data_IF_693089338927
#
_entry.id   IF_693089338927
#
_cell.length_a   1.000
_cell.length_b   1.000
_cell.length_c   1.000
_cell.angle_alpha   90.00
_cell.angle_beta   90.00
_cell.angle_gamma   90.00
#
_symmetry.space_group_name_H-M   'P 1'
#
loop_
_entity.id
_entity.type
_entity.pdbx_description
1 polymer ?
#
# COMPACT_ATOMS: atom_id res chain seq x y z
N UNK A 1 -1.92 10.56 -20.14
CA UNK A 1 -1.52 8.93 -19.28
C UNK A 1 -1.66 7.85 -20.25
N UNK A 2 -1.41 6.85 -20.48
CA UNK A 2 -1.49 5.78 -20.57
C UNK A 2 -2.69 4.71 -20.31
N UNK A 3 -3.16 4.03 -20.80
CA UNK A 3 -4.42 3.12 -20.55
C UNK A 3 -3.77 1.90 -19.56
N UNK A 4 -4.65 1.25 -19.12
CA UNK A 4 -4.63 0.05 -18.32
C UNK A 4 -3.54 -0.87 -19.21
N UNK A 5 -4.22 -0.89 -20.39
CA UNK A 5 -4.45 -2.07 -21.39
C UNK A 5 -3.03 -1.49 -21.72
N UNK A 6 -2.38 -0.34 -22.21
CA UNK A 6 -1.03 -0.01 -22.48
C UNK A 6 0.42 -0.55 -21.51
N UNK A 7 -0.41 -0.29 -20.80
CA UNK A 7 0.75 -0.72 -19.68
C UNK A 7 1.11 -2.24 -19.54
N UNK A 8 -0.17 -3.03 -19.30
CA UNK A 8 -0.06 -4.29 -19.58
C UNK A 8 0.74 -5.17 -20.57
N UNK A 9 -0.06 -4.46 -22.05
CA UNK A 9 1.15 -5.08 -22.96
C UNK A 9 2.34 -4.52 -22.99
N UNK A 10 3.01 -3.38 -22.50
CA UNK A 10 4.52 -3.34 -22.26
C UNK A 10 4.87 -4.24 -21.45
N UNK A 11 4.14 -4.71 -19.91
CA UNK A 11 4.70 -5.13 -18.85
C UNK A 11 4.40 -6.74 -19.66
N UNK A 12 3.94 -7.22 -20.29
CA UNK A 12 4.15 -8.52 -20.92
C UNK A 12 4.95 -9.15 -22.09
N UNK A 13 5.27 -7.84 -22.91
CA UNK A 13 6.12 -8.10 -24.00
C UNK A 13 7.65 -7.58 -24.25
N UNK A 14 8.08 -6.31 -23.28
CA UNK A 14 9.07 -5.86 -23.62
C UNK A 14 9.99 -6.42 -22.99
N UNK A 15 11.29 -6.37 -22.68
CA UNK A 15 12.60 -6.86 -22.48
C UNK A 15 12.63 -5.97 -21.06
N UNK A 16 12.25 -4.39 -21.47
CA UNK A 16 13.14 -3.42 -20.56
C UNK A 16 12.05 -3.71 -19.18
N UNK A 17 10.69 -4.38 -19.20
CA UNK A 17 10.03 -4.30 -17.82
C UNK A 17 10.38 -5.52 -17.39
N UNK A 18 10.92 -6.23 -17.72
CA UNK A 18 11.27 -8.09 -17.27
C UNK A 18 10.94 -8.08 -16.05
N UNK A 19 12.33 -7.28 -15.25
CA UNK A 19 12.20 -7.08 -13.80
C UNK A 19 11.66 -6.16 -13.18
N UNK A 20 10.84 -5.69 -13.58
CA UNK A 20 9.48 -4.68 -12.75
C UNK A 20 8.21 -5.38 -12.72
N UNK A 21 7.64 -5.12 -11.23
CA UNK A 21 6.24 -5.45 -10.68
C UNK A 21 5.75 -4.54 -10.38
N UNK A 22 4.26 -4.47 -10.67
CA UNK A 22 3.40 -3.56 -10.25
C UNK A 22 2.11 -4.05 -9.65
N UNK A 23 2.17 -2.70 -8.35
CA UNK A 23 0.88 -2.68 -7.27
C UNK A 23 0.09 -1.66 -8.18
N UNK A 24 -0.59 -2.53 -8.85
CA UNK A 24 -2.21 -2.19 -9.33
C UNK A 24 -3.37 -1.19 -7.77
N UNK A 25 -3.19 -0.30 -7.24
CA UNK A 25 -3.64 0.86 -6.53
C UNK A 25 -5.10 1.15 -7.59
N UNK A 26 -6.49 0.04 -6.88
CA UNK A 26 -7.37 0.02 -6.70
C UNK A 26 -8.13 1.14 -6.32
N UNK A 27 -7.89 2.67 -6.30
CA UNK A 27 -8.97 3.87 -5.62
C UNK A 27 -9.66 3.39 -4.56
N UNK A 28 -10.19 4.21 -3.81
CA UNK A 28 -11.39 4.08 -2.89
C UNK A 28 -12.25 4.59 -3.66
N UNK A 29 -12.62 5.43 -4.29
CA UNK A 29 -13.62 5.69 -5.76
C UNK A 29 -13.57 4.58 -6.79
N UNK A 30 -12.94 3.56 -6.72
CA UNK A 30 -13.22 2.93 -7.85
C UNK A 30 -14.23 1.27 -7.25
N UNK A 31 -15.51 1.39 -8.13
CA UNK A 31 -16.54 0.13 -7.62
C UNK A 31 -15.97 -0.87 -7.36
N UNK A 32 -16.42 -1.98 -7.20
CA UNK A 32 -15.67 -3.08 -6.99
C UNK A 32 -15.36 -4.27 -8.25
N UNK A 33 -16.75 -3.56 -9.09
CA UNK A 33 -16.77 -4.85 -10.75
C UNK A 33 -15.11 -3.89 -11.55
N UNK A 34 -14.46 -3.05 -10.84
CA UNK A 34 -13.43 -2.85 -11.75
C UNK A 34 -12.33 -3.38 -11.86
N UNK A 35 -12.77 -4.81 -10.69
CA UNK A 35 -11.60 -5.87 -11.14
C UNK A 35 -11.94 -6.66 -12.03
N UNK A 36 -13.27 -7.13 -11.97
CA UNK A 36 -13.53 -7.73 -13.57
C UNK A 36 -13.00 -7.23 -14.84
N UNK A 37 -13.01 -6.07 -15.03
CA UNK A 37 -12.28 -5.48 -16.10
C UNK A 37 -10.80 -5.47 -15.81
N UNK A 38 -10.60 -5.22 -15.14
CA UNK A 38 -8.81 -5.84 -14.77
C UNK A 38 -8.28 -6.94 -15.29
N UNK A 39 -9.16 -8.06 -14.71
CA UNK A 39 -9.13 -9.64 -15.11
C UNK A 39 -9.34 -9.28 -16.61
N UNK A 40 -10.59 -9.06 -17.42
CA UNK A 40 -10.89 -8.95 -18.84
C UNK A 40 -9.55 -8.51 -19.84
N UNK A 41 -8.64 -7.41 -19.14
CA UNK A 41 -7.76 -6.91 -20.09
C UNK A 41 -6.45 -7.80 -19.66
N UNK A 42 -6.64 -8.33 -18.63
CA UNK A 42 -5.16 -9.15 -18.53
C UNK A 42 -5.07 -10.37 -19.23
N UNK A 43 -6.42 -11.24 -19.38
CA UNK A 43 -6.36 -12.31 -20.06
C UNK A 43 -5.95 -12.20 -21.54
N UNK A 44 -6.79 -10.96 -21.81
CA UNK A 44 -6.78 -10.35 -23.46
C UNK A 44 -5.02 -10.17 -23.85
N UNK A 45 -4.61 -9.56 -22.71
CA UNK A 45 -3.02 -9.47 -23.16
C UNK A 45 -2.15 -10.93 -23.04
N UNK A 46 -2.17 -11.45 -21.94
CA UNK A 46 -1.59 -12.76 -21.50
C UNK A 46 -2.61 -13.76 -20.79
N UNK A 47 -2.87 -14.83 -21.68
CA UNK A 47 -3.80 -15.69 -20.94
C UNK A 47 -3.29 -16.36 -19.34
N UNK A 48 -1.70 -16.18 -18.99
CA UNK A 48 -1.22 -16.93 -18.02
C UNK A 48 -1.48 -16.21 -17.03
N UNK A 49 -2.75 -16.52 -16.05
CA UNK A 49 -2.93 -15.35 -14.89
C UNK A 49 -2.33 -16.06 -13.57
N UNK A 50 -1.73 -17.31 -13.15
CA UNK A 50 -1.27 -17.76 -12.14
C UNK A 50 0.34 -17.91 -12.03
N UNK A 51 0.74 -18.12 -13.45
CA UNK A 51 2.55 -18.65 -13.77
C UNK A 51 2.92 -16.86 -13.86
N UNK A 52 2.13 -16.11 -14.69
CA UNK A 52 3.20 -14.73 -15.32
C UNK A 52 2.08 -13.84 -14.24
N UNK A 53 1.21 -13.01 -14.05
CA UNK A 53 0.45 -12.18 -14.04
C UNK A 53 0.48 -12.09 -12.25
N UNK A 54 -0.02 -13.53 -11.55
CA UNK A 54 0.10 -13.65 -9.95
C UNK A 54 2.02 -13.02 -9.64
N UNK A 55 2.99 -13.49 -10.33
CA UNK A 55 4.43 -12.82 -10.48
C UNK A 55 4.62 -11.63 -11.04
N UNK A 56 3.80 -11.00 -11.52
CA UNK A 56 4.12 -9.88 -12.45
C UNK A 56 3.43 -8.80 -11.51
N UNK A 57 2.31 -8.82 -10.99
CA UNK A 57 1.46 -7.68 -10.39
C UNK A 57 0.70 -8.28 -9.14
N UNK A 58 0.50 -7.24 -8.13
CA UNK A 58 -0.27 -7.48 -7.28
C UNK A 58 -1.62 -6.18 -7.42
N UNK A 59 -2.60 -6.47 -6.42
CA UNK A 59 -3.65 -5.64 -6.24
C UNK A 59 -3.53 -4.97 -5.00
N UNK A 60 -3.75 -3.34 -5.43
CA UNK A 60 -4.06 -2.70 -3.78
C UNK A 60 -4.81 -2.31 -3.70
N UNK A 61 -5.56 -2.70 -2.38
CA UNK A 61 -6.67 -2.69 -2.23
C UNK A 61 -7.13 -1.87 -1.04
N UNK A 62 -8.06 -0.97 -1.19
CA UNK A 62 -8.54 -0.22 0.04
C UNK A 62 -9.61 -0.84 0.53
N UNK A 63 -10.62 -1.38 0.40
CA UNK A 63 -11.58 -1.59 0.56
C UNK A 63 -12.54 -3.28 1.05
N UNK A 64 -13.18 -3.19 1.52
CA UNK A 64 -13.85 -4.95 1.62
C UNK A 64 -14.42 -5.66 0.62
N UNK A 65 -15.51 -4.72 0.11
CA UNK A 65 -16.31 -4.79 -0.92
C UNK A 65 -15.48 -5.23 -2.27
N UNK A 66 -14.64 -4.51 -2.36
CA UNK A 66 -13.15 -4.74 -3.71
C UNK A 66 -12.30 -5.56 -3.46
N UNK A 67 -12.47 -6.39 -2.13
CA UNK A 67 -11.47 -7.47 -1.33
C UNK A 67 -12.60 -8.90 -2.00
N UNK A 68 -13.85 -8.56 -1.68
CA UNK A 68 -14.96 -9.71 -1.97
C UNK A 68 -14.48 -9.95 -3.59
N UNK A 69 -15.03 -8.89 -4.21
CA UNK A 69 -14.80 -9.02 -5.90
C UNK A 69 -13.18 -9.29 -6.50
N UNK A 70 -12.00 -8.70 -6.05
CA UNK A 70 -10.78 -9.80 -5.82
C UNK A 70 -10.55 -11.42 -5.75
N UNK A 71 -11.44 -11.58 -4.79
CA UNK A 71 -11.44 -13.13 -4.25
C UNK A 71 -12.32 -14.32 -5.15
N UNK A 72 -13.31 -13.53 -5.77
CA UNK A 72 -14.62 -14.22 -6.79
C UNK A 72 -13.67 -13.78 -8.71
N UNK A 73 -13.28 -12.73 -8.82
CA UNK A 73 -13.05 -12.42 -9.89
C UNK A 73 -11.81 -12.86 -10.53
N UNK A 74 -10.84 -12.50 -9.39
CA UNK A 74 -9.37 -12.63 -9.56
C UNK A 74 -8.47 -13.38 -8.40
N UNK A 75 -8.95 -14.92 -8.27
CA UNK A 75 -8.45 -15.60 -7.02
C UNK A 75 -7.26 -16.25 -7.61
N UNK A 76 -6.39 -15.62 -8.54
CA UNK A 76 -5.20 -16.04 -8.96
C UNK A 76 -4.50 -15.24 -8.18
N UNK A 77 -4.60 -13.53 -8.42
CA UNK A 77 -4.11 -12.35 -8.64
C UNK A 77 -3.35 -12.15 -6.80
N UNK A 78 -2.37 -11.83 -6.36
CA UNK A 78 -1.89 -11.47 -4.95
C UNK A 78 -2.97 -9.97 -4.60
N UNK A 79 -2.97 -10.17 -3.58
CA UNK A 79 -3.49 -8.75 -2.93
C UNK A 79 -2.56 -7.75 -2.09
N UNK A 80 -2.37 -6.82 -1.51
CA UNK A 80 -1.86 -5.99 -0.97
C UNK A 80 -3.11 -4.87 -0.22
N UNK A 81 -3.40 -5.24 0.99
CA UNK A 81 -4.13 -4.37 1.69
C UNK A 81 -3.35 -3.03 1.43
N UNK A 82 -4.63 -1.69 1.33
CA UNK A 82 -3.42 0.03 1.20
C UNK A 82 -4.57 0.39 2.06
N UNK A 83 -3.94 1.22 2.86
CA UNK A 83 -4.69 2.36 3.93
C UNK A 83 -3.82 2.73 4.86
N UNK A 84 -4.39 3.26 5.81
CA UNK A 84 -4.12 4.12 7.16
C UNK A 84 -4.85 3.05 8.60
N UNK A 85 -5.71 2.35 8.49
CA UNK A 85 -5.86 1.79 9.50
C UNK A 85 -5.49 0.32 9.77
N UNK A 86 -4.89 0.04 11.03
CA UNK A 86 -4.43 -0.69 11.18
C UNK A 86 -4.93 -2.13 11.49
N UNK A 87 -6.43 -1.77 12.09
CA UNK A 87 -7.28 -2.82 12.49
C UNK A 87 -7.82 -4.05 11.19
N UNK A 88 -8.21 -2.33 10.43
CA UNK A 88 -8.53 -3.51 9.16
C UNK A 88 -7.17 -3.84 8.33
N UNK A 89 -5.96 -3.40 8.30
CA UNK A 89 -5.25 -4.33 8.29
C UNK A 89 -4.94 -5.76 8.77
N UNK A 90 -4.96 -5.76 10.04
CA UNK A 90 -5.16 -6.98 10.48
C UNK A 90 -6.24 -7.78 10.21
N UNK A 91 -7.37 -7.03 9.73
CA UNK A 91 -8.49 -8.12 9.18
C UNK A 91 -8.64 -8.42 7.91
N UNK A 92 -8.32 -7.76 6.71
CA UNK A 92 -7.43 -8.22 5.61
C UNK A 92 -6.34 -9.08 5.67
N UNK A 93 -5.25 -9.24 6.95
CA UNK A 93 -4.36 -10.17 6.74
C UNK A 93 -4.99 -11.93 6.78
N UNK A 94 -6.62 -11.94 7.60
CA UNK A 94 -7.03 -12.80 7.86
C UNK A 94 -7.30 -13.61 6.84
N UNK A 95 -7.42 -13.44 5.52
CA UNK A 95 -7.73 -13.72 3.78
C UNK A 95 -6.14 -14.46 3.17
N UNK A 96 -6.35 -15.77 2.65
CA UNK A 96 -5.11 -16.43 2.00
C UNK A 96 -4.66 -15.16 1.00
N UNK A 97 -5.78 -14.54 0.39
CA UNK A 97 -4.87 -14.16 -1.37
C UNK A 97 -4.14 -12.51 -1.04
N UNK A 98 -4.53 -12.59 0.36
CA UNK A 98 -3.67 -11.27 0.78
C UNK A 98 -2.12 -11.73 1.16
N UNK A 99 -1.22 -11.22 0.45
CA UNK A 99 -0.09 -10.96 0.65
C UNK A 99 1.04 -10.04 1.29
N UNK A 100 0.16 -9.14 1.30
CA UNK A 100 0.86 -7.55 2.46
C UNK A 100 0.07 -6.31 2.42
N UNK A 101 0.61 -5.81 3.59
CA UNK A 101 -0.41 -4.86 3.60
C UNK A 101 0.57 -3.35 3.53
N UNK A 102 -0.13 -2.14 2.84
CA UNK A 102 0.83 -1.23 2.24
C UNK A 102 0.02 -0.09 3.14
N UNK A 103 1.08 0.20 4.32
CA UNK A 103 -0.23 1.53 5.26
C UNK A 103 1.27 2.74 5.61
N UNK A 104 0.01 3.85 5.68
CA UNK A 104 0.61 5.34 5.55
C UNK A 104 1.73 4.80 6.77
N UNK A 105 2.88 5.71 6.49
CA UNK A 105 3.93 5.32 7.34
C UNK A 105 3.60 6.01 8.79
N UNK A 106 2.62 6.86 9.01
CA UNK A 106 2.07 7.53 9.92
C UNK A 106 1.99 6.28 10.83
N UNK A 107 0.96 5.63 10.38
CA UNK A 107 0.27 4.16 11.09
C UNK A 107 1.02 3.09 11.82
N UNK A 108 2.43 3.18 11.18
CA UNK A 108 3.18 1.89 10.96
C UNK A 108 4.48 2.86 12.09
N UNK A 109 4.96 4.49 11.96
CA UNK A 109 5.87 4.55 12.61
C UNK A 109 5.50 5.19 14.52
N UNK A 110 3.73 5.20 14.39
CA UNK A 110 3.19 5.77 15.54
C UNK A 110 3.20 4.48 16.61
N UNK A 111 2.83 5.07 17.89
CA UNK A 111 2.53 4.05 19.16
C UNK A 111 1.99 2.92 18.46
N UNK A 112 1.98 1.41 18.83
CA UNK A 112 1.63 0.50 18.34
C UNK A 112 1.61 -0.26 16.95
N UNK A 113 2.61 0.83 16.24
CA UNK A 113 3.11 0.65 14.51
C UNK A 113 4.00 -0.59 14.41
N UNK A 114 4.73 -0.86 15.19
CA UNK A 114 5.66 -1.83 15.96
C UNK A 114 4.93 -2.99 15.56
N UNK A 115 3.61 -2.77 16.74
CA UNK A 115 2.96 -4.37 16.47
C UNK A 115 2.50 -4.79 15.41
N UNK A 116 1.75 -3.76 14.52
CA UNK A 116 1.36 -4.30 13.57
C UNK A 116 2.66 -5.32 12.16
N UNK A 117 3.66 -4.41 12.33
CA UNK A 117 4.64 -4.89 11.37
C UNK A 117 5.03 -6.23 11.61
N UNK A 118 5.29 -6.63 13.17
CA UNK A 118 5.27 -7.81 13.76
C UNK A 118 4.03 -8.91 13.75
N UNK A 119 3.11 -8.64 13.80
CA UNK A 119 1.89 -9.24 13.21
C UNK A 119 1.99 -9.95 11.93
N UNK A 120 2.15 -8.56 10.89
CA UNK A 120 2.21 -9.13 9.63
C UNK A 120 3.69 -10.01 9.35
N UNK A 121 5.06 -10.05 9.73
CA UNK A 121 5.84 -10.73 9.30
C UNK A 121 5.54 -12.08 10.14
N UNK A 122 4.94 -12.29 11.54
CA UNK A 122 4.62 -12.71 12.20
C UNK A 122 3.53 -14.15 11.27
N UNK A 123 2.45 -13.65 10.06
CA UNK A 123 1.52 -13.99 9.44
C UNK A 123 2.64 -14.25 7.87
N UNK A 124 4.04 -14.60 7.23
CA UNK A 124 4.14 -13.99 6.63
C UNK A 124 4.09 -13.45 5.62
N UNK A 125 3.60 -12.22 6.04
CA UNK A 125 3.01 -11.01 5.11
C UNK A 125 3.93 -9.77 4.76
N UNK A 126 3.96 -8.93 3.77
CA UNK A 126 5.25 -8.37 3.19
C UNK A 126 4.28 -6.73 4.19
N UNK A 127 5.25 -5.98 4.09
CA UNK A 127 5.24 -4.53 5.02
C UNK A 127 5.74 -3.69 4.12
N UNK A 128 4.51 -2.65 3.23
CA UNK A 128 5.23 -1.45 2.59
C UNK A 128 4.92 -0.53 3.63
N UNK A 129 5.37 0.68 3.55
CA UNK A 129 5.17 2.40 3.68
C UNK A 129 4.93 3.23 2.56
N UNK A 130 3.87 3.82 2.95
CA UNK A 130 3.97 5.11 1.85
C UNK A 130 3.50 6.53 2.49
N UNK A 131 3.59 7.43 1.77
CA UNK A 131 4.25 7.91 1.38
C UNK A 131 5.91 8.32 1.36
N UNK A 132 6.77 7.58 1.60
CA UNK A 132 8.03 7.99 2.26
C UNK A 132 8.92 8.79 1.41
N UNK A 133 8.62 10.28 1.64
CA UNK A 133 9.20 11.26 0.97
C UNK A 133 10.31 11.74 1.71
N UNK A 134 10.63 12.12 3.03
CA UNK A 134 11.32 12.89 3.44
C UNK A 134 12.54 12.15 4.07
N UNK A 135 13.63 12.54 3.94
CA UNK A 135 14.58 11.59 4.48
C UNK A 135 14.70 11.36 5.74
N UNK A 136 14.12 12.06 6.54
CA UNK A 136 13.72 11.73 8.00
C UNK A 136 12.71 10.03 7.58
N UNK A 137 11.59 10.48 7.24
CA UNK A 137 10.52 9.06 7.32
C UNK A 137 11.54 7.69 6.01
N UNK A 138 12.39 7.92 5.11
CA UNK A 138 13.52 7.36 4.67
C UNK A 138 14.48 6.31 5.31
N UNK A 139 14.96 7.06 6.16
CA UNK A 139 15.57 6.28 7.23
C UNK A 139 14.95 5.62 8.52
N UNK A 140 13.98 6.31 8.89
CA UNK A 140 12.71 5.42 9.40
C UNK A 140 12.10 4.46 8.84
N UNK A 141 11.82 4.26 7.57
CA UNK A 141 11.88 2.99 6.78
C UNK A 141 12.42 1.90 6.99
N UNK A 142 13.88 2.05 6.34
CA UNK A 142 14.94 1.55 6.70
C UNK A 142 15.24 0.52 8.02
N UNK A 143 15.37 1.34 9.07
CA UNK A 143 14.71 1.61 10.85
C UNK A 143 13.68 0.04 10.51
N UNK A 144 12.50 0.25 9.91
CA UNK A 144 11.76 -0.74 10.66
C UNK A 144 11.23 -1.91 10.03
N UNK A 145 12.62 -2.32 9.05
CA UNK A 145 12.92 -3.25 7.99
C UNK A 145 11.33 -3.56 7.04
N UNK A 146 11.07 -2.60 7.19
CA UNK A 146 9.76 -2.80 5.79
C UNK A 146 10.24 -3.48 4.31
N UNK A 147 9.43 -4.10 3.92
CA UNK A 147 9.80 -5.26 2.54
C UNK A 147 10.06 -4.14 1.25
N UNK A 148 9.66 -2.80 1.18
CA UNK A 148 9.43 -2.03 0.46
C UNK A 148 8.65 -0.21 1.27
N UNK A 149 8.90 0.91 0.16
CA UNK A 149 8.52 2.00 -0.04
C UNK A 149 7.71 2.56 -1.11
N UNK A 150 7.06 3.40 -1.02
CA UNK A 150 6.27 3.84 -2.08
C UNK A 150 6.86 5.75 -1.92
N UNK A 151 7.12 6.17 -2.88
CA UNK A 151 7.81 6.79 -2.71
C UNK A 151 8.00 7.73 -3.91
N UNK A 152 7.50 9.38 -4.01
CA UNK A 152 7.71 10.30 -5.50
C UNK A 152 9.48 10.27 -5.68
N UNK A 153 10.37 9.93 -4.81
CA UNK A 153 11.47 10.07 -4.82
C UNK A 153 12.59 8.93 -4.92
N UNK A 154 12.09 8.13 -5.88
CA UNK A 154 12.96 6.44 -5.57
C UNK A 154 14.52 6.85 -5.56
N UNK A 155 15.01 7.65 -6.61
CA UNK A 155 16.57 8.24 -6.66
C UNK A 155 17.27 8.51 -5.31
N UNK A 156 16.83 9.01 -4.21
CA UNK A 156 17.16 9.48 -3.78
C UNK A 156 16.89 8.47 -2.33
N UNK A 157 15.88 7.41 -2.50
CA UNK A 157 15.93 6.30 -1.64
C UNK A 157 16.70 5.18 -1.84
N UNK A 158 17.24 5.22 -2.76
CA UNK A 158 18.10 4.65 -3.42
C UNK A 158 19.84 5.26 -2.84
N UNK A 159 20.02 6.42 -3.12
CA UNK A 159 21.18 7.23 -2.79
C UNK A 159 21.65 7.03 -0.85
N UNK A 160 20.11 6.54 -0.44
CA UNK A 160 20.16 6.53 0.78
C UNK A 160 20.85 5.13 1.59
N UNK A 161 20.02 3.97 0.68
CA UNK A 161 20.52 2.53 0.88
C UNK A 161 21.56 2.31 0.58
N UNK A 162 22.44 3.41 -0.49
CA UNK A 162 23.77 2.85 -0.92
C UNK A 162 24.94 3.87 -0.04
N UNK A 163 24.21 4.62 0.92
CA UNK A 163 25.40 5.29 1.87
C UNK A 163 24.73 4.90 3.28
N UNK A 164 24.05 4.10 3.82
CA UNK A 164 23.89 3.84 4.92
C UNK A 164 24.29 2.54 5.39
N UNK A 165 25.15 3.18 6.99
CA UNK A 165 26.34 1.79 7.15
C UNK A 165 25.27 0.83 8.36
N UNK A 166 25.76 -0.02 8.38
CA UNK A 166 24.96 -1.05 9.26
C UNK A 166 24.92 -0.06 10.88
N UNK A 167 25.94 0.55 10.96
CA UNK A 167 26.29 1.03 12.47
C UNK A 167 25.38 2.20 12.56
N UNK A 168 25.03 3.07 11.32
CA UNK A 168 24.11 4.07 11.43
C UNK A 168 22.54 3.22 11.30
N UNK A 169 22.30 2.26 11.05
CA UNK A 169 21.13 1.56 11.21
C UNK A 169 20.91 0.78 12.37
N UNK A 170 22.13 1.09 13.07
CA UNK A 170 21.87 0.57 14.76
C UNK A 170 21.77 1.60 15.60
N UNK A 171 22.59 2.31 15.45
CA UNK A 171 22.76 3.99 15.83
C UNK A 171 21.69 5.25 16.13
N UNK A 172 21.44 4.77 14.91
CA UNK A 172 19.74 5.75 14.57
C UNK A 172 18.50 5.36 15.22
N UNK A 173 19.07 3.84 16.14
CA UNK A 173 17.71 3.18 16.41
C UNK A 173 18.16 2.44 18.20
N UNK A 174 18.04 3.29 19.10
CA UNK A 174 17.96 2.99 20.33
C UNK A 174 16.61 2.33 20.21
N UNK A 175 15.71 1.88 19.39
CA UNK A 175 14.66 0.49 19.51
C UNK A 175 13.21 1.57 20.44
N UNK A 176 13.17 3.18 20.10
CA UNK A 176 11.95 4.05 20.38
C UNK A 176 12.06 4.64 18.90
N UNK A 177 10.79 4.24 18.62
CA UNK A 177 10.21 5.15 17.25
C UNK A 177 9.58 6.27 17.10
N UNK A 178 9.50 6.62 18.43
CA UNK A 178 9.43 8.27 18.82
C UNK A 178 10.80 9.48 18.36
N UNK A 179 12.03 8.82 17.73
CA UNK A 179 13.11 9.58 17.59
C UNK A 179 13.01 10.18 16.74
N UNK A 180 11.91 9.69 15.66
CA UNK A 180 11.79 10.12 14.53
C UNK A 180 10.23 11.18 14.36
N UNK A 181 9.85 11.43 15.59
CA UNK A 181 8.53 11.98 15.73
C UNK A 181 8.95 13.33 16.85
N UNK A 182 8.72 14.60 15.57
CA UNK A 182 8.65 15.83 16.64
C UNK A 182 7.73 15.93 17.57
N UNK A 183 8.06 16.34 18.39
CA UNK A 183 6.98 16.88 19.65
C UNK A 183 6.12 17.77 18.66
N UNK A 184 6.00 18.36 17.93
CA UNK A 184 4.95 19.20 16.96
C UNK A 184 4.84 17.80 16.09
N UNK A 185 5.06 16.79 15.40
CA UNK A 185 4.53 16.24 14.83
C UNK A 185 3.09 15.40 15.56
N UNK A 186 4.10 15.30 16.89
CA UNK A 186 2.90 14.20 17.82
C UNK A 186 1.65 14.81 18.83
N UNK A 187 1.88 15.99 18.73
CA UNK A 187 0.95 17.11 19.22
C UNK A 187 0.46 17.77 18.56
N UNK A 188 0.90 17.83 16.95
CA UNK A 188 -0.02 18.92 16.13
C UNK A 188 -0.77 18.06 14.71
N UNK A 189 0.50 18.05 14.32
CA UNK A 189 0.16 17.39 13.21
C UNK A 189 -0.70 15.95 12.74
N UNK A 190 0.21 14.88 13.71
CA UNK A 190 -1.15 13.84 13.85
C UNK A 190 -2.10 13.93 14.30
N UNK A 191 -2.45 14.78 15.65
CA UNK A 191 -3.97 14.82 15.89
C UNK A 191 -4.66 15.41 14.97
N UNK A 192 -4.48 16.69 14.04
CA UNK A 192 -4.89 16.93 12.81
C UNK A 192 -4.99 16.29 11.87
N UNK A 193 -4.49 15.29 11.06
CA UNK A 193 -4.43 14.74 10.41
C UNK A 193 -5.43 13.60 10.67
N UNK A 194 -5.66 13.04 11.81
CA UNK A 194 -6.34 12.05 11.94
C UNK A 194 -7.55 12.64 12.07
N UNK A 195 -7.70 13.88 12.74
CA UNK A 195 -9.29 14.80 12.76
C UNK A 195 -9.56 14.97 11.16
N UNK A 196 -8.96 15.48 10.67
CA UNK A 196 -9.04 15.91 9.03
C UNK A 196 -9.21 14.50 8.37
N UNK A 197 -8.90 13.84 8.56
CA UNK A 197 -9.28 12.16 8.11
C UNK A 197 -10.37 11.57 8.42
N UNK A 198 -10.74 11.67 9.59
CA UNK A 198 -11.71 11.10 10.32
C UNK A 198 -13.15 12.44 9.85
N UNK A 199 -13.01 13.31 9.70
CA UNK A 199 -14.04 14.35 9.68
C UNK A 199 -14.30 14.38 8.02
N UNK A 200 -13.38 14.19 7.03
CA UNK A 200 -13.27 13.76 5.80
C UNK A 200 -14.21 12.35 5.70
N UNK A 201 -14.02 11.68 6.58
CA UNK A 201 -14.70 9.97 6.37
C UNK A 201 -16.23 10.40 6.61
N UNK A 202 -16.60 11.22 7.62
CA UNK A 202 -17.80 11.46 8.52
C UNK A 202 -18.94 12.56 7.11
N UNK A 203 -17.98 13.20 6.70
CA UNK A 203 -18.61 14.55 5.73
C UNK A 203 -19.11 13.28 4.49
N UNK A 204 -18.42 12.25 3.97
CA UNK A 204 -18.55 11.31 3.05
C UNK A 204 -19.62 10.61 3.35
N UNK A 205 -19.53 9.94 4.72
CA UNK A 205 -20.79 9.33 4.70
C UNK A 205 -21.73 9.79 5.01
N UNK A 206 -21.90 10.98 5.24
CA UNK A 206 -22.82 11.90 5.58
C UNK A 206 -23.32 12.11 4.26
N UNK A 207 -22.64 12.79 3.27
CA UNK A 207 -22.85 13.19 2.09
C UNK A 207 -23.61 11.52 0.93
N UNK A 208 -23.01 10.25 1.32
CA UNK A 208 -23.74 9.39 0.96
C UNK A 208 -25.09 8.77 1.83
N UNK A 209 -25.85 9.23 2.72
CA UNK A 209 -26.64 8.97 3.63
C UNK A 209 -27.49 10.06 3.16
N UNK A 210 -27.16 11.34 2.59
CA UNK A 210 -28.44 12.68 2.22
C UNK A 210 -28.28 12.67 0.60
N UNK A 211 -27.56 11.89 -0.49
CA UNK A 211 -27.43 12.09 -1.68
C UNK A 211 -27.27 10.35 -2.03
N UNK A 212 -28.15 9.30 -1.77
CA UNK A 212 -27.71 7.73 -2.30
C UNK A 212 -27.71 7.64 -3.94
N UNK A 213 -26.45 7.35 -4.04
CA UNK A 213 -26.91 6.95 -5.82
C UNK A 213 -26.57 8.31 -6.81
N UNK A 214 -25.51 9.19 -6.61
CA UNK A 214 -24.68 10.38 -7.31
C UNK A 214 -23.71 9.76 -7.60
N UNK A 215 -23.67 8.93 -9.25
CA UNK A 215 -22.22 8.53 -9.54
C UNK A 215 -21.48 10.06 -9.47
N UNK A 216 -20.25 9.37 -8.60
CA UNK A 216 -19.15 10.03 -8.62
C UNK A 216 -18.36 10.44 -9.93
N UNK A 217 -18.44 11.20 -9.79
CA UNK A 217 -17.89 12.11 -11.45
C UNK A 217 -15.80 12.14 -10.88
#
# INVERSE_FOLDING_TARGET
MPKFVELAKALASSPEYSNIQLILDVKRSNEPWVISKVVEILREVNPDMEGFWAKKMVLGIWRADVLKAAIKDAPELPVVFIGISRSLASWFMKHEQVVGISLHYVALSMPGGTAIIKEARQKGRLVYAWTVNSPKVMKWAVSADVDGVVTDYPDRFNKLLDSISEDEIKSVYSGNPLKFVSYTDMLVWYPLMFFLGHFYLLIARLTELIFPGRKKI
#
